data_IF_238908018037
#
_entry.id   IF_238908018037
#
_cell.length_a   1.000
_cell.length_b   1.000
_cell.length_c   1.000
_cell.angle_alpha   90.00
_cell.angle_beta   90.00
_cell.angle_gamma   90.00
#
_symmetry.space_group_name_H-M   'P 1'
#
loop_
_entity.id
_entity.type
_entity.pdbx_description
1 polymer ?
#
# COMPACT_ATOMS: atom_id res chain seq x y z
N UNK A 1 7.66 -6.35 7.34
CA UNK A 1 7.63 -6.76 5.70
C UNK A 1 6.96 -5.33 5.01
N UNK A 2 5.91 -4.46 5.87
CA UNK A 2 5.39 -3.48 5.42
C UNK A 2 6.30 -2.35 4.73
N UNK A 3 7.46 -2.28 5.09
CA UNK A 3 8.44 -1.45 4.34
C UNK A 3 9.28 -1.76 3.06
N UNK A 4 9.29 -3.06 3.11
CA UNK A 4 9.65 -4.14 1.93
C UNK A 4 8.92 -3.73 0.72
N UNK A 5 6.90 -4.39 1.03
CA UNK A 5 6.21 -3.95 0.19
C UNK A 5 6.07 -2.61 -0.55
N UNK A 6 6.53 -1.79 0.85
CA UNK A 6 6.48 -0.40 0.26
C UNK A 6 7.93 0.09 -0.69
N UNK A 7 8.73 -0.52 -0.92
CA UNK A 7 10.10 -0.38 -1.54
C UNK A 7 9.30 -0.96 -2.43
N UNK A 8 9.09 -2.01 -3.08
CA UNK A 8 8.90 -2.57 -4.19
C UNK A 8 7.87 -2.00 -4.78
N UNK A 9 6.91 -1.89 -4.38
CA UNK A 9 5.77 -0.86 -4.91
C UNK A 9 6.12 0.47 -5.38
N UNK A 10 7.37 1.18 -4.95
CA UNK A 10 7.75 2.26 -5.67
C UNK A 10 8.63 2.08 -6.67
N UNK A 11 9.18 1.31 -6.68
CA UNK A 11 10.25 0.57 -8.12
C UNK A 11 9.66 -0.07 -8.68
N UNK A 12 7.98 -0.61 -8.71
CA UNK A 12 8.13 -1.36 -9.86
C UNK A 12 6.96 -0.41 -10.78
N UNK A 13 6.79 0.97 -9.99
CA UNK A 13 5.54 1.70 -10.77
C UNK A 13 5.38 3.09 -10.25
N UNK A 14 5.25 4.53 -10.94
CA UNK A 14 5.02 5.17 -10.65
C UNK A 14 4.08 6.01 -9.69
N UNK A 15 4.03 5.20 -8.49
CA UNK A 15 3.27 5.46 -7.22
C UNK A 15 3.83 6.57 -6.24
N UNK A 16 3.11 7.37 -5.74
CA UNK A 16 3.75 8.12 -4.49
C UNK A 16 3.24 7.41 -3.36
N UNK A 17 3.73 7.12 -1.98
CA UNK A 17 3.66 6.52 -0.54
C UNK A 17 2.97 7.84 -0.26
N UNK A 18 1.80 8.11 0.72
CA UNK A 18 1.36 8.94 1.37
C UNK A 18 1.37 8.38 2.89
N UNK A 19 1.35 7.34 3.50
CA UNK A 19 1.49 6.88 5.18
C UNK A 19 1.86 5.51 4.74
N UNK A 20 2.45 5.48 6.10
CA UNK A 20 3.55 4.35 6.17
C UNK A 20 2.90 3.98 7.70
N UNK A 21 1.97 3.30 8.06
CA UNK A 21 1.86 3.21 9.61
C UNK A 21 2.53 1.70 10.28
N UNK A 22 2.96 1.97 10.64
CA UNK A 22 3.73 1.18 11.68
C UNK A 22 3.24 0.48 13.05
N UNK A 23 3.26 -0.47 13.26
CA UNK A 23 2.23 -1.39 14.24
C UNK A 23 2.13 -0.47 16.18
N UNK A 24 2.20 0.68 16.22
CA UNK A 24 2.16 1.47 16.73
C UNK A 24 0.34 1.45 17.54
N UNK A 25 0.26 0.90 18.13
CA UNK A 25 -1.64 0.28 18.74
C UNK A 25 -2.44 -0.58 17.73
N UNK A 26 -1.63 -1.11 16.64
CA UNK A 26 -2.39 -2.18 15.73
C UNK A 26 -2.15 -3.59 16.01
N UNK A 27 -1.47 -3.69 17.21
CA UNK A 27 -1.36 -5.23 16.91
C UNK A 27 -0.45 -5.71 16.37
N UNK A 28 0.62 -5.46 16.05
CA UNK A 28 2.05 -5.82 15.16
C UNK A 28 1.54 -5.80 13.70
N UNK A 29 0.62 -4.95 13.36
CA UNK A 29 -0.11 -4.85 12.11
C UNK A 29 0.32 -3.93 11.24
N UNK A 30 0.52 -3.55 10.01
CA UNK A 30 1.24 -2.19 9.74
C UNK A 30 0.35 -2.27 8.52
N UNK A 31 0.07 -0.95 7.60
CA UNK A 31 -0.42 -0.82 6.28
C UNK A 31 0.82 0.40 5.74
N UNK A 32 0.67 0.28 4.34
CA UNK A 32 1.01 1.27 3.66
C UNK A 32 -0.42 1.91 2.49
N UNK A 33 -0.35 3.69 2.34
CA UNK A 33 -1.09 3.92 1.60
C UNK A 33 -0.34 4.42 0.40
N UNK A 34 -0.69 4.43 -0.40
CA UNK A 34 0.09 5.15 -2.19
C UNK A 34 -1.48 5.27 -2.69
N UNK A 35 -0.58 6.47 -3.59
CA UNK A 35 -1.94 6.84 -5.14
C UNK A 35 -1.25 6.92 -6.35
N UNK A 36 -1.84 7.45 -7.20
CA UNK A 36 -1.06 7.06 -9.02
C UNK A 36 -2.32 7.04 -9.55
N UNK A 37 -1.99 6.87 -10.86
CA UNK A 37 -2.55 6.16 -12.01
C UNK A 37 -3.35 4.83 -11.61
N UNK A 38 -4.58 4.28 -11.66
CA UNK A 38 -4.99 3.29 -11.72
C UNK A 38 -4.05 2.15 -11.66
N UNK A 39 -3.40 2.07 -12.89
CA UNK A 39 -2.73 1.48 -13.35
C UNK A 39 -1.73 0.97 -12.94
N UNK A 40 -0.70 2.43 -12.56
CA UNK A 40 0.43 2.29 -11.57
C UNK A 40 0.07 2.04 -9.91
N UNK A 41 -1.03 2.42 -9.98
CA UNK A 41 -1.79 1.50 -8.18
C UNK A 41 -1.57 -0.32 -8.40
N UNK A 42 -1.85 -0.20 -9.23
CA UNK A 42 -2.11 -1.86 -9.73
C UNK A 42 -0.89 -2.72 -10.00
N UNK A 43 0.14 -1.55 -10.53
CA UNK A 43 1.21 -2.58 -10.78
C UNK A 43 2.08 -2.75 -9.69
N UNK A 44 2.17 -1.56 -8.58
CA UNK A 44 3.10 -1.18 -7.79
C UNK A 44 1.64 -2.21 -6.40
N UNK A 45 0.86 -2.46 -6.28
CA UNK A 45 0.43 -3.76 -5.24
C UNK A 45 0.81 -4.74 -5.51
N UNK A 46 0.58 -5.46 -7.04
CA UNK A 46 1.11 -6.45 -7.09
C UNK A 46 2.43 -6.70 -7.12
N UNK A 47 3.52 -6.05 -7.17
CA UNK A 47 4.97 -6.03 -7.24
C UNK A 47 5.40 -6.04 -5.43
N UNK A 48 4.43 -5.22 -4.99
CA UNK A 48 4.78 -5.56 -3.48
C UNK A 48 4.37 -6.67 -2.86
N UNK A 49 3.04 -7.25 -3.40
CA UNK A 49 2.28 -7.93 -2.56
C UNK A 49 3.26 -9.60 -3.27
N UNK A 50 3.52 -9.79 -4.22
CA UNK A 50 4.40 -10.69 -4.55
C UNK A 50 5.86 -11.45 -4.08
N UNK A 51 5.92 -10.18 -3.66
CA UNK A 51 7.64 -10.46 -2.75
C UNK A 51 7.28 -10.57 -0.96
N UNK A 52 5.55 -10.12 -0.36
CA UNK A 52 5.57 -10.14 0.76
C UNK A 52 4.43 -11.86 0.75
N UNK A 53 4.08 -12.63 -0.43
CA UNK A 53 3.47 -13.75 0.06
C UNK A 53 3.75 -14.28 0.36
N UNK A 54 4.65 -14.73 0.30
CA UNK A 54 5.90 -16.01 0.82
C UNK A 54 5.94 -16.48 1.99
N UNK A 55 6.13 -14.86 2.59
CA UNK A 55 6.37 -14.55 4.49
C UNK A 55 4.88 -15.02 4.88
N UNK A 56 3.71 -15.40 4.65
CA UNK A 56 2.42 -15.35 4.82
C UNK A 56 2.08 -14.38 5.99
N UNK A 57 2.63 -12.77 5.37
CA UNK A 57 2.12 -11.88 6.66
C UNK A 57 1.27 -10.92 6.03
N UNK A 58 0.77 -11.34 4.06
CA UNK A 58 0.00 -10.29 4.12
C UNK A 58 -1.37 -10.85 4.11
N UNK A 59 -1.76 -9.42 5.28
CA UNK A 59 -3.13 -9.60 5.76
C UNK A 59 -4.30 -9.03 4.76
N UNK A 60 -4.32 -8.69 3.93
CA UNK A 60 -5.10 -7.58 3.00
C UNK A 60 -4.64 -6.69 2.37
N UNK A 61 -4.74 -6.56 0.93
CA UNK A 61 -4.84 -5.64 -0.16
C UNK A 61 -5.90 -5.01 -0.72
N UNK A 62 -6.07 -3.75 -1.43
CA UNK A 62 -7.21 -3.44 -1.18
C UNK A 62 -7.07 -2.24 -2.66
N UNK A 63 -7.39 -1.96 -3.92
CA UNK A 63 -7.12 -0.68 -5.03
C UNK A 63 -8.25 -0.41 -4.71
N UNK A 64 -8.46 0.81 -4.61
CA UNK A 64 -9.69 1.85 -4.63
C UNK A 64 -9.33 2.98 -6.09
N UNK A 65 -10.34 2.84 -7.05
CA UNK A 65 -9.69 3.21 -8.76
C UNK A 65 -10.47 5.23 -8.25
N UNK A 66 -11.41 5.18 -7.43
CA UNK A 66 -12.49 6.43 -7.58
C UNK A 66 -12.15 6.83 -6.24
N UNK A 67 -11.34 7.14 -4.95
CA UNK A 67 -12.10 7.33 -3.67
C UNK A 67 -12.58 8.67 -3.67
N UNK A 68 -13.75 8.16 -3.13
CA UNK A 68 -14.92 9.18 -2.29
C UNK A 68 -13.99 10.83 -1.85
N UNK A 69 -14.44 11.71 -1.81
CA UNK A 69 -13.88 13.19 -1.68
C UNK A 69 -14.07 13.43 0.19
N UNK A 70 -14.53 12.75 0.80
CA UNK A 70 -14.80 12.75 2.08
C UNK A 70 -13.76 12.13 2.71
N UNK A 71 -13.54 11.01 2.13
CA UNK A 71 -12.37 10.06 2.51
C UNK A 71 -10.72 10.56 2.11
N UNK A 72 -10.56 11.12 1.43
CA UNK A 72 -9.60 11.55 0.51
C UNK A 72 -9.01 12.91 2.08
N UNK A 73 -10.34 13.69 2.17
CA UNK A 73 -9.71 14.38 3.40
C UNK A 73 -9.89 13.98 4.55
N UNK A 74 -9.45 12.49 5.14
CA UNK A 74 -9.25 11.88 6.52
C UNK A 74 -7.83 11.43 5.86
N UNK A 75 -7.29 11.23 4.67
CA UNK A 75 -5.82 10.73 4.26
C UNK A 75 -5.03 11.83 4.04
N UNK A 76 -5.17 12.89 3.74
CA UNK A 76 -4.33 14.14 3.88
C UNK A 76 -4.74 14.72 4.36
#
# INVERSE_FOLDING_TARGET
ICIVAADAAVKASDVQLLEIRLANGLGGKSFVLMEGTVADVEAGVAAGVELVKEEGLLIRQVVISQLHQQMRSKII
#
